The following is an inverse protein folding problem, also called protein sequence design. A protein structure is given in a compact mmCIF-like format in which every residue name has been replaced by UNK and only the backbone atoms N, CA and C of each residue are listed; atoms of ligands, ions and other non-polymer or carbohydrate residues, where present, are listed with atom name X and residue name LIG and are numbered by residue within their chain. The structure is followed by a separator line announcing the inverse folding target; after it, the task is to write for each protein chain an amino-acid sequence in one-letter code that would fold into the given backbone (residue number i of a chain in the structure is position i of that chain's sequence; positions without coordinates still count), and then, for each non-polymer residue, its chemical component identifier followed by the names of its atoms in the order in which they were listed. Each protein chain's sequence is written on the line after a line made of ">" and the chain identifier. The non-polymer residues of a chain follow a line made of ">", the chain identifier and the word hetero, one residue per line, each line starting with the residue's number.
data_IF_556414978746
#
_entry.id   IF_556414978746
#
_cell.length_a   1.000
_cell.length_b   1.000
_cell.length_c   1.000
_cell.angle_alpha   90.00
_cell.angle_beta   90.00
_cell.angle_gamma   90.00
#
_symmetry.space_group_name_H-M   'P 1'
#
loop_
_entity.id
_entity.type
_entity.pdbx_description
1 polymer ?
#
# COMPACT_ATOMS: atom_id res chain seq x y z
N UNK A 1 -41.35 70.59 29.73
CA UNK A 1 -41.78 69.26 30.01
C UNK A 1 -40.44 68.05 29.97
N UNK A 2 -39.52 67.62 30.53
CA UNK A 2 -38.81 66.70 30.52
C UNK A 2 -39.06 65.57 30.70
N UNK A 3 -39.39 64.47 30.03
CA UNK A 3 -39.81 62.94 30.57
C UNK A 3 -38.47 62.42 30.99
N UNK A 4 -38.42 62.24 32.06
CA UNK A 4 -37.09 61.28 32.87
C UNK A 4 -37.06 59.73 31.88
N UNK A 5 -36.71 59.43 31.61
CA UNK A 5 -36.21 57.87 31.44
C UNK A 5 -35.79 57.25 32.39
N UNK A 6 -36.56 56.34 33.15
CA UNK A 6 -36.03 55.50 34.12
C UNK A 6 -35.71 54.51 34.00
N UNK A 7 -34.28 54.20 34.15
CA UNK A 7 -33.26 53.47 33.70
C UNK A 7 -33.69 51.85 34.84
N UNK A 8 -34.27 50.96 34.60
CA UNK A 8 -34.05 49.76 34.91
C UNK A 8 -33.13 49.14 35.43
N UNK A 9 -32.62 48.95 35.85
CA UNK A 9 -31.14 48.23 36.52
C UNK A 9 -31.41 46.65 37.10
N UNK A 10 -31.36 45.91 36.02
CA UNK A 10 -31.23 44.56 36.31
C UNK A 10 -30.37 43.95 37.08
N UNK A 11 -30.48 43.93 38.32
CA UNK A 11 -29.65 42.93 39.46
C UNK A 11 -29.71 41.60 39.06
N UNK A 12 -28.96 41.19 38.18
CA UNK A 12 -28.23 39.88 38.06
C UNK A 12 -28.26 39.53 39.67
N UNK A 13 -28.58 38.05 40.03
CA UNK A 13 -27.91 37.49 41.17
C UNK A 13 -26.68 36.86 40.67
N UNK A 14 -25.74 37.13 40.84
CA UNK A 14 -24.57 36.83 40.79
C UNK A 14 -24.00 34.95 41.41
N UNK A 15 -24.99 35.16 42.35
CA UNK A 15 -24.99 33.72 42.84
C UNK A 15 -25.70 32.64 42.04
N UNK A 16 -27.00 33.24 41.16
CA UNK A 16 -27.48 32.15 39.98
C UNK A 16 -26.48 31.81 38.94
N UNK A 17 -25.74 33.11 38.73
CA UNK A 17 -25.08 33.40 37.29
C UNK A 17 -23.56 32.60 37.57
N UNK A 18 -23.07 32.31 38.61
CA UNK A 18 -21.82 31.23 39.40
C UNK A 18 -22.75 30.07 39.04
N UNK A 19 -23.41 29.51 39.34
CA UNK A 19 -24.13 28.46 39.28
C UNK A 19 -24.37 28.07 37.94
N UNK A 20 -25.35 28.76 37.08
CA UNK A 20 -25.12 28.29 35.94
C UNK A 20 -23.53 28.17 35.19
N UNK A 21 -22.70 29.18 35.27
CA UNK A 21 -21.17 28.95 34.85
C UNK A 21 -20.52 27.68 35.09
N UNK A 22 -20.76 27.30 36.30
CA UNK A 22 -19.93 26.15 36.78
C UNK A 22 -20.87 24.68 36.44
N UNK A 23 -22.03 24.58 36.06
CA UNK A 23 -22.72 23.41 35.08
C UNK A 23 -22.66 23.46 34.15
N UNK A 24 -22.54 24.20 33.50
CA UNK A 24 -22.11 24.74 31.89
C UNK A 24 -20.76 23.88 31.99
N UNK A 25 -19.65 24.54 32.71
CA UNK A 25 -18.29 23.78 32.59
C UNK A 25 -18.20 22.00 32.86
N UNK A 26 -18.81 21.90 33.75
CA UNK A 26 -18.92 20.80 34.21
C UNK A 26 -19.94 19.83 32.90
N UNK A 27 -20.58 20.45 32.29
CA UNK A 27 -21.61 20.08 30.96
C UNK A 27 -20.18 19.81 29.64
N UNK A 28 -19.69 21.05 29.69
CA UNK A 28 -18.06 20.77 28.54
C UNK A 28 -17.25 20.16 28.89
N UNK A 29 -16.52 19.77 30.16
CA UNK A 29 -15.77 18.91 30.62
C UNK A 29 -16.08 17.85 30.58
N UNK A 30 -17.57 16.89 30.67
CA UNK A 30 -17.86 15.88 30.42
C UNK A 30 -18.03 15.59 28.99
N UNK A 31 -18.73 16.61 28.09
CA UNK A 31 -18.48 16.00 26.61
C UNK A 31 -17.12 15.78 26.38
N UNK A 32 -16.07 16.77 26.52
CA UNK A 32 -14.90 16.73 26.47
C UNK A 32 -14.26 15.20 26.63
N UNK A 33 -14.15 14.61 28.04
CA UNK A 33 -13.64 13.21 28.27
C UNK A 33 -14.49 12.46 27.57
N UNK A 34 -15.82 12.04 27.06
CA UNK A 34 -16.57 11.60 26.35
C UNK A 34 -16.37 11.49 24.78
N UNK A 35 -15.97 12.40 24.19
CA UNK A 35 -15.09 12.42 22.89
C UNK A 35 -14.03 12.14 22.92
N UNK A 36 -13.51 12.75 23.66
CA UNK A 36 -11.85 11.74 24.34
C UNK A 36 -12.12 9.97 24.07
N UNK A 37 -12.63 9.58 24.77
CA UNK A 37 -12.51 8.20 24.89
C UNK A 37 -13.12 7.37 24.33
N UNK A 38 -14.34 7.94 23.53
CA UNK A 38 -14.65 7.45 22.17
C UNK A 38 -13.98 7.49 21.13
N UNK A 39 -13.04 8.63 20.98
CA UNK A 39 -12.21 9.03 19.79
C UNK A 39 -11.02 7.69 20.06
N UNK A 40 -10.97 7.80 21.31
CA UNK A 40 -9.29 6.74 21.94
C UNK A 40 -10.04 4.83 21.61
N UNK A 41 -11.40 4.91 21.92
CA UNK A 41 -12.21 3.49 21.34
C UNK A 41 -11.87 3.10 19.82
N UNK A 42 -12.15 4.34 18.94
CA UNK A 42 -12.42 4.25 17.31
C UNK A 42 -11.26 3.57 17.12
N UNK A 43 -10.42 4.69 17.67
CA UNK A 43 -8.69 4.31 17.25
C UNK A 43 -7.93 3.12 17.35
N UNK A 44 -8.19 2.19 18.77
CA UNK A 44 -7.74 0.92 19.21
C UNK A 44 -8.24 0.05 18.16
N UNK A 45 -9.86 0.12 18.05
CA UNK A 45 -10.30 -0.49 16.91
C UNK A 45 -9.76 -0.94 16.00
N UNK A 46 -9.48 0.31 15.59
CA UNK A 46 -9.14 0.54 13.54
C UNK A 46 -7.41 -0.12 13.79
N UNK A 47 -6.60 0.04 14.72
CA UNK A 47 -5.50 -1.08 14.96
C UNK A 47 -5.81 -2.19 15.59
N UNK A 48 -6.56 -2.31 15.98
CA UNK A 48 -6.78 -4.12 15.80
C UNK A 48 -6.57 -4.86 14.69
N UNK A 49 -7.96 -3.90 14.23
CA UNK A 49 -8.93 -4.65 13.23
C UNK A 49 -7.35 -4.84 12.12
N UNK A 50 -6.36 -3.54 11.58
CA UNK A 50 -5.26 -3.55 11.16
C UNK A 50 -4.55 -4.82 11.40
N UNK A 51 -4.19 -4.89 12.48
CA UNK A 51 -3.26 -5.86 12.78
C UNK A 51 -3.46 -7.52 12.19
N UNK A 52 -4.98 -7.25 12.41
CA UNK A 52 -5.73 -8.68 12.78
C UNK A 52 -5.18 -8.94 10.67
N UNK A 53 -5.90 -8.25 10.00
CA UNK A 53 -5.89 -7.81 8.74
C UNK A 53 -4.27 -8.25 8.18
N UNK A 54 -3.28 -7.79 9.11
CA UNK A 54 -1.63 -8.41 9.15
C UNK A 54 -2.06 -9.60 8.96
N UNK A 55 -2.16 -10.00 10.02
CA UNK A 55 -1.86 -11.39 10.71
C UNK A 55 -2.18 -12.57 9.83
N UNK A 56 -3.67 -12.09 9.55
CA UNK A 56 -4.29 -13.06 8.50
C UNK A 56 -3.41 -13.40 7.36
N UNK A 57 -3.30 -12.24 6.81
CA UNK A 57 -2.40 -12.46 5.28
C UNK A 57 -0.49 -13.17 5.59
N UNK A 58 -0.08 -12.81 6.73
CA UNK A 58 1.03 -13.54 7.15
C UNK A 58 0.93 -15.00 7.26
N UNK A 59 -0.34 -15.40 8.31
CA UNK A 59 -0.82 -16.61 7.89
C UNK A 59 -0.94 -17.15 6.94
N UNK A 60 -1.88 -16.80 5.34
CA UNK A 60 -2.24 -17.38 4.60
C UNK A 60 -1.04 -17.74 3.58
N UNK A 61 0.53 -16.75 3.86
CA UNK A 61 1.51 -16.96 3.31
C UNK A 61 2.64 -17.55 3.64
N UNK A 62 2.14 -18.42 4.94
CA UNK A 62 3.00 -18.72 5.38
C UNK A 62 2.52 -20.69 5.11
N UNK A 63 1.10 -20.59 4.50
CA UNK A 63 0.51 -22.17 4.38
C UNK A 63 0.62 -21.96 2.83
N UNK A 64 1.02 -20.83 1.89
CA UNK A 64 1.71 -21.13 0.67
C UNK A 64 2.74 -21.39 -0.17
N UNK A 65 3.89 -20.77 1.50
CA UNK A 65 5.60 -20.85 0.97
C UNK A 65 5.83 -22.24 0.65
N UNK A 66 4.66 -23.30 1.20
CA UNK A 66 5.43 -24.56 0.82
C UNK A 66 5.14 -24.88 -0.92
N UNK A 67 3.93 -24.21 -1.76
CA UNK A 67 3.58 -24.21 -3.00
C UNK A 67 4.75 -23.48 -4.12
N UNK A 68 5.62 -22.80 -3.58
CA UNK A 68 6.32 -22.56 -4.58
C UNK A 68 7.65 -22.85 -4.51
N UNK A 69 8.18 -23.59 -4.01
CA UNK A 69 9.14 -24.55 -4.20
C UNK A 69 9.58 -24.84 -5.71
N UNK A 70 9.15 -24.51 -7.07
CA UNK A 70 8.96 -24.90 -7.94
C UNK A 70 10.26 -23.76 -8.62
N UNK A 71 10.07 -22.90 -8.06
CA UNK A 71 10.71 -21.70 -8.72
C UNK A 71 12.64 -21.76 -8.22
N UNK A 72 13.24 -21.69 -8.15
CA UNK A 72 14.88 -21.78 -7.92
C UNK A 72 14.78 -20.28 -7.77
N UNK A 73 15.45 -19.78 -6.29
CA UNK A 73 15.61 -18.37 -6.19
C UNK A 73 14.41 -17.21 -6.29
N UNK A 74 13.07 -18.30 -6.10
CA UNK A 74 11.65 -16.81 -6.23
C UNK A 74 12.03 -16.57 -4.03
N UNK A 75 11.41 -15.09 -3.81
CA UNK A 75 10.66 -15.37 -2.53
C UNK A 75 9.73 -16.03 -2.16
N UNK A 76 8.86 -16.61 -1.35
CA UNK A 76 7.56 -16.96 -0.76
C UNK A 76 6.66 -15.67 -1.47
N UNK A 77 5.94 -16.17 -2.00
CA UNK A 77 4.62 -15.14 -2.40
C UNK A 77 3.41 -15.91 -2.98
N UNK A 78 2.55 -15.63 -2.65
CA UNK A 78 0.98 -16.29 -2.50
C UNK A 78 0.36 -15.72 -4.36
N UNK A 79 -0.11 -17.05 -4.66
CA UNK A 79 -0.75 -16.71 -6.06
C UNK A 79 -1.84 -16.62 -5.65
N UNK A 80 -3.08 -15.19 -5.84
CA UNK A 80 -4.01 -15.19 -5.53
C UNK A 80 -4.47 -14.34 -6.62
N UNK A 81 -4.77 -14.96 -7.68
CA UNK A 81 -5.09 -14.32 -9.18
C UNK A 81 -6.62 -13.80 -9.12
N UNK A 82 -6.60 -12.68 -10.24
CA UNK A 82 -7.79 -11.76 -10.24
C UNK A 82 -9.12 -12.60 -11.67
N UNK A 83 -9.86 -12.48 -11.32
CA UNK A 83 -11.17 -13.15 -12.35
C UNK A 83 -10.69 -12.21 -13.56
N UNK A 84 -10.71 -13.22 -14.97
CA UNK A 84 -11.16 -12.28 -16.05
C UNK A 84 -11.88 -11.59 -16.32
N UNK A 85 -11.07 -10.18 -16.54
CA UNK A 85 -12.74 -9.07 -16.32
C UNK A 85 -12.07 -7.85 -17.07
N UNK A 86 -12.45 -7.03 -18.24
CA UNK A 86 -12.70 -5.97 -18.96
C UNK A 86 -11.58 -4.92 -17.27
N UNK A 87 -11.54 -4.76 -16.63
CA UNK A 87 -11.47 -3.64 -15.60
C UNK A 87 -9.98 -4.04 -15.13
N UNK A 88 -9.24 -4.93 -14.60
CA UNK A 88 -8.44 -5.31 -13.92
C UNK A 88 -7.38 -6.30 -14.73
N UNK A 89 -8.38 -7.50 -15.01
CA UNK A 89 -7.36 -8.77 -15.34
C UNK A 89 -7.68 -8.98 -16.92
N UNK A 90 -7.41 -8.00 -18.16
CA UNK A 90 -8.17 -8.84 -19.53
C UNK A 90 -7.88 -9.52 -19.91
N UNK A 91 -6.85 -10.91 -19.40
CA UNK A 91 -6.74 -11.56 -20.20
C UNK A 91 -5.88 -11.84 -21.52
N UNK A 92 -5.46 -10.40 -21.52
CA UNK A 92 -4.63 -10.20 -22.79
C UNK A 92 -2.95 -10.81 -22.15
N UNK A 93 -2.16 -11.31 -23.58
CA UNK A 93 -1.08 -11.93 -23.62
C UNK A 93 -0.16 -10.69 -23.26
N UNK A 94 1.08 -10.90 -22.79
CA UNK A 94 1.92 -10.20 -22.85
C UNK A 94 3.01 -10.72 -23.05
N UNK A 95 3.21 -10.14 -24.57
CA UNK A 95 4.24 -11.48 -25.71
C UNK A 95 6.15 -11.24 -25.22
N UNK A 96 6.20 -9.67 -24.42
CA UNK A 96 7.34 -9.78 -24.08
C UNK A 96 8.06 -9.28 -22.73
N UNK A 97 8.45 -9.30 -22.03
CA UNK A 97 9.09 -8.84 -21.09
C UNK A 97 10.19 -7.71 -21.14
N UNK A 98 10.06 -6.58 -21.14
CA UNK A 98 11.58 -5.49 -21.54
C UNK A 98 11.80 -5.07 -20.18
N UNK A 99 10.87 -5.33 -19.13
CA UNK A 99 10.99 -4.06 -17.69
C UNK A 99 10.14 -4.61 -16.74
N UNK A 100 10.52 -3.90 -15.69
CA UNK A 100 9.67 -3.96 -14.10
C UNK A 100 9.58 -2.64 -14.17
N UNK A 101 7.99 -2.02 -13.93
CA UNK A 101 7.45 -0.55 -13.40
C UNK A 101 7.64 -0.51 -11.84
N UNK A 102 7.56 -0.28 -11.45
CA UNK A 102 7.52 0.00 -9.30
C UNK A 102 6.59 0.99 -9.55
N UNK A 103 5.78 0.96 -8.51
CA UNK A 103 4.58 1.88 -8.09
C UNK A 103 4.25 2.00 -6.75
N UNK A 104 3.40 2.72 -6.08
CA UNK A 104 2.94 2.26 -4.22
C UNK A 104 1.66 2.94 -4.73
N UNK A 105 1.24 2.06 -3.66
CA UNK A 105 -0.60 1.94 -3.66
C UNK A 105 -1.02 3.35 -3.54
N UNK A 106 -0.39 4.56 -2.94
CA UNK A 106 -0.64 5.62 -2.48
C UNK A 106 -2.11 5.21 -1.33
N UNK A 107 -2.34 4.55 -0.77
CA UNK A 107 -3.27 4.34 0.17
C UNK A 107 -1.93 3.84 1.62
N UNK A 108 -1.87 4.72 2.19
CA UNK A 108 -1.29 4.13 3.59
C UNK A 108 -1.94 3.38 4.07
N UNK A 109 -1.24 2.33 5.08
CA UNK A 109 -1.77 0.94 5.88
C UNK A 109 -2.48 0.05 5.41
N UNK A 110 -2.75 0.32 4.13
CA UNK A 110 -3.39 -0.57 3.04
C UNK A 110 -2.71 -1.79 3.03
N UNK A 111 -3.22 -3.40 3.46
CA UNK A 111 -2.54 -4.53 3.36
C UNK A 111 -2.06 -4.93 1.84
N UNK A 112 -1.64 -6.16 1.13
CA UNK A 112 -1.45 -6.83 -0.15
C UNK A 112 -2.87 -6.93 -0.37
N UNK A 113 -3.75 -7.87 0.61
CA UNK A 113 -4.94 -8.27 0.21
C UNK A 113 -5.56 -7.41 -0.08
N UNK A 114 -5.77 -6.51 0.60
CA UNK A 114 -6.95 -5.09 0.39
C UNK A 114 -7.05 -4.56 -1.23
N UNK A 115 -5.50 -4.37 -1.14
CA UNK A 115 -5.37 -3.61 -2.73
C UNK A 115 -6.25 -4.80 -4.07
N UNK A 116 -5.14 -6.31 -3.45
CA UNK A 116 -5.68 -6.88 -4.64
C UNK A 116 -7.09 -7.24 -4.86
N UNK A 117 -8.16 -7.41 -3.60
CA UNK A 117 -9.42 -7.43 -3.37
C UNK A 117 -10.57 -5.66 -4.04
N UNK A 118 -9.59 -4.68 -3.89
CA UNK A 118 -9.69 -3.41 -4.55
C UNK A 118 -9.48 -3.81 -6.48
N UNK A 119 -8.86 -4.52 -6.74
CA UNK A 119 -8.29 -4.48 -7.89
C UNK A 119 -9.72 -5.92 -8.64
N UNK A 120 -9.68 -6.66 -7.87
CA UNK A 120 -11.08 -7.41 -7.67
C UNK A 120 -12.40 -6.77 -8.02
N UNK A 121 -12.69 -6.10 -6.63
CA UNK A 121 -13.92 -5.36 -6.77
C UNK A 121 -14.02 -4.52 -8.33
N UNK A 122 -13.21 -3.98 -8.96
CA UNK A 122 -12.95 -3.21 -10.35
C UNK A 122 -14.07 -4.07 -11.68
N UNK A 123 -14.03 -5.35 -11.60
CA UNK A 123 -14.95 -6.24 -12.18
C UNK A 123 -16.26 -5.50 -12.14
N UNK A 124 -16.66 -5.11 -10.63
CA UNK A 124 -17.89 -5.29 -10.42
C UNK A 124 -18.57 -3.72 -10.64
N UNK A 125 -17.49 -2.66 -9.81
CA UNK A 125 -17.84 -1.42 -9.82
C UNK A 125 -17.67 -0.55 -11.27
N UNK A 126 -16.71 -0.99 -12.23
CA UNK A 126 -16.35 -0.40 -13.04
C UNK A 126 -15.70 1.13 -12.93
N UNK A 127 -15.50 1.40 -11.86
CA UNK A 127 -15.26 2.64 -11.58
C UNK A 127 -14.18 3.42 -12.24
N UNK A 128 -12.96 2.56 -12.91
CA UNK A 128 -11.72 2.30 -13.61
C UNK A 128 -10.80 1.35 -14.31
N UNK A 129 -10.19 1.52 -14.89
CA UNK A 129 -9.24 0.42 -15.44
C UNK A 129 -7.91 0.38 -14.38
N UNK A 130 -7.92 -0.20 -13.64
CA UNK A 130 -6.69 -0.23 -12.69
C UNK A 130 -6.25 -2.28 -12.26
N UNK A 131 -4.92 -2.00 -11.98
CA UNK A 131 -4.41 -3.60 -11.76
C UNK A 131 -2.69 -3.76 -11.11
N UNK A 132 -2.28 -4.85 -10.61
CA UNK A 132 -0.81 -4.81 -10.96
C UNK A 132 -0.45 -6.02 -11.17
N UNK A 133 0.94 -7.00 -11.11
CA UNK A 133 1.13 -7.99 -11.12
C UNK A 133 1.50 -8.79 -9.68
N UNK A 134 2.22 -7.77 -9.54
CA UNK A 134 2.37 -8.24 -8.00
C UNK A 134 1.58 -7.00 -6.72
N UNK A 135 1.75 -7.16 -5.80
CA UNK A 135 1.45 -6.39 -4.38
C UNK A 135 2.32 -6.86 -3.34
N UNK A 136 3.42 -5.92 -2.79
CA UNK A 136 4.23 -6.19 -2.11
C UNK A 136 3.58 -5.35 -0.71
N UNK A 137 3.28 -6.43 0.39
CA UNK A 137 2.84 -5.47 1.62
C UNK A 137 3.34 -5.09 2.73
N UNK A 138 3.20 -4.38 3.78
CA UNK A 138 3.74 -3.65 4.74
C UNK A 138 4.47 -4.48 5.67
N UNK A 139 4.50 -6.22 5.90
CA UNK A 139 4.81 -6.76 6.13
C UNK A 139 5.88 -7.69 5.33
N UNK A 140 6.01 -7.14 4.41
CA UNK A 140 6.86 -8.21 2.98
C UNK A 140 5.69 -9.29 2.30
N UNK A 141 4.86 -9.29 2.94
CA UNK A 141 4.05 -10.69 2.25
C UNK A 141 3.66 -9.85 0.63
N UNK A 142 3.81 -10.94 -0.58
CA UNK A 142 3.81 -10.84 -1.88
C UNK A 142 2.61 -11.67 -2.15
N UNK A 143 1.79 -10.87 -2.98
CA UNK A 143 0.14 -11.54 -3.19
C UNK A 143 0.98 -11.35 -5.40
N UNK A 144 0.50 -11.97 -5.75
CA UNK A 144 0.34 -12.43 -7.20
C UNK A 144 -1.34 -12.14 -7.54
N UNK A 145 -1.54 -10.92 -8.41
CA UNK A 145 -2.62 -10.81 -8.79
C UNK A 145 -2.78 -11.08 -10.15
N UNK A 146 -1.52 -11.38 -10.86
CA UNK A 146 -2.11 -11.19 -12.56
C UNK A 146 -0.92 -12.26 -13.06
N UNK A 147 -0.87 -13.24 -13.92
CA UNK A 147 0.19 -14.15 -14.35
C UNK A 147 0.76 -13.07 -15.15
N UNK A 148 2.42 -13.41 -14.87
CA UNK A 148 3.61 -12.44 -15.65
C UNK A 148 3.53 -12.69 -17.15
N UNK A 149 2.83 -13.64 -17.52
CA UNK A 149 2.09 -13.96 -19.30
C UNK A 149 0.89 -12.97 -19.45
N UNK A 150 0.16 -12.10 -18.41
CA UNK A 150 -0.77 -11.41 -18.93
C UNK A 150 -0.19 -10.24 -18.79
N UNK A 151 -1.01 -9.18 -19.95
CA UNK A 151 -0.55 -7.38 -19.31
C UNK A 151 -1.24 -7.16 -17.91
N UNK A 152 -1.02 -6.02 -17.11
CA UNK A 152 -1.71 -5.48 -16.12
C UNK A 152 -2.09 -3.68 -16.64
N UNK A 153 -3.03 -3.04 -15.62
CA UNK A 153 -3.10 -1.64 -15.95
C UNK A 153 -2.82 -0.84 -14.96
N UNK A 154 -1.34 -0.73 -14.92
CA UNK A 154 -0.69 -0.22 -14.18
C UNK A 154 0.26 1.16 -14.66
N UNK A 155 0.86 0.90 -15.55
CA UNK A 155 2.38 1.27 -16.64
C UNK A 155 1.74 2.08 -17.88
N UNK A 156 0.72 2.38 -17.85
CA UNK A 156 0.32 3.56 -19.05
C UNK A 156 0.68 3.15 -20.49
N UNK A 157 1.68 3.25 -21.20
CA UNK A 157 1.97 2.87 -22.27
C UNK A 157 3.01 1.53 -22.30
N UNK A 158 3.59 1.55 -20.57
CA UNK A 158 4.14 -0.01 -21.14
C UNK A 158 3.40 -0.50 -20.33
N UNK A 159 2.26 -0.67 -20.34
CA UNK A 159 1.46 -2.09 -19.63
C UNK A 159 1.56 -3.01 -20.84
N UNK A 160 1.98 -3.27 -22.09
CA UNK A 160 2.52 -4.15 -22.81
C UNK A 160 4.00 -4.54 -23.59
N UNK A 161 4.03 -4.58 -22.15
CA UNK A 161 5.76 -4.92 -22.42
C UNK A 161 6.53 -4.60 -20.91
N UNK A 162 5.84 -4.51 -19.62
CA UNK A 162 6.46 -4.74 -18.90
C UNK A 162 5.80 -5.39 -17.41
N UNK A 163 6.39 -5.82 -16.42
CA UNK A 163 5.75 -6.37 -15.26
C UNK A 163 5.33 -5.33 -14.21
N UNK A 164 4.17 -5.16 -13.57
CA UNK A 164 4.25 -3.97 -12.44
C UNK A 164 4.24 -4.67 -10.92
N UNK A 165 4.95 -3.71 -10.13
CA UNK A 165 4.81 -3.95 -8.81
C UNK A 165 4.03 -2.69 -8.24
N UNK A 166 3.37 -2.75 -7.40
CA UNK A 166 2.19 -2.23 -6.13
C UNK A 166 3.19 -2.24 -4.52
N UNK A 167 3.50 -0.92 -4.25
CA UNK A 167 4.14 -1.14 -3.15
C UNK A 167 3.24 -0.83 -2.24
N UNK A 168 3.07 -1.27 -0.50
CA UNK A 168 1.94 -0.89 0.18
C UNK A 168 3.18 -0.13 1.46
N UNK A 169 2.31 1.23 2.23
CA UNK A 169 3.46 1.91 2.87
C UNK A 169 2.48 2.24 4.26
N UNK A 170 3.00 2.64 5.54
CA UNK A 170 2.19 2.96 6.40
C UNK A 170 1.72 4.69 6.77
N UNK A 171 2.60 5.07 5.94
CA UNK A 171 2.15 6.94 5.71
C UNK A 171 2.08 7.53 4.92
N UNK A 172 1.68 9.23 4.79
CA UNK A 172 1.79 9.67 3.10
C UNK A 172 3.29 10.23 2.56
N UNK A 173 4.08 9.82 3.10
CA UNK A 173 5.57 10.21 2.64
C UNK A 173 6.25 9.03 1.91
N UNK A 174 5.44 7.68 1.59
CA UNK A 174 5.23 6.89 0.78
C UNK A 174 6.76 5.99 1.32
N UNK A 175 7.45 6.37 2.02
CA UNK A 175 8.03 5.63 2.37
C UNK A 175 8.23 3.94 2.84
N UNK A 176 8.18 2.79 1.88
CA UNK A 176 8.58 1.46 2.52
C UNK A 176 8.97 1.46 3.81
N UNK A 177 8.43 0.27 4.22
CA UNK A 177 9.08 -0.84 5.55
C UNK A 177 10.13 -1.44 5.12
N UNK A 178 11.28 -1.56 5.84
CA UNK A 178 11.89 -2.35 5.99
C UNK A 178 11.98 -3.95 5.07
N UNK A 179 10.56 -4.36 6.15
CA UNK A 179 10.49 -5.44 5.26
C UNK A 179 9.33 -5.28 3.90
N UNK A 180 8.84 -4.28 3.33
CA UNK A 180 8.47 -4.34 1.54
C UNK A 180 9.29 -3.94 0.77
N UNK A 181 10.70 -2.79 1.55
CA UNK A 181 11.99 -3.03 1.03
C UNK A 181 12.51 -4.34 0.90
N UNK A 182 13.11 -4.62 1.52
CA UNK A 182 13.94 -6.11 1.31
C UNK A 182 12.98 -7.15 0.64
N UNK A 183 11.89 -7.38 0.66
CA UNK A 183 10.67 -8.49 -0.23
C UNK A 183 10.95 -7.79 -1.73
N UNK A 184 10.67 -6.27 -1.94
CA UNK A 184 10.61 -5.96 -3.35
C UNK A 184 12.20 -5.97 -4.06
N UNK A 185 13.14 -6.44 -3.31
CA UNK A 185 14.61 -6.18 -3.84
C UNK A 185 14.77 -7.89 -4.25
N UNK A 186 13.79 -8.98 -3.26
CA UNK A 186 13.94 -10.02 -3.86
C UNK A 186 13.09 -10.06 -4.76
N UNK A 187 12.07 -9.86 -4.34
CA UNK A 187 11.14 -10.13 -5.96
C UNK A 187 11.50 -9.21 -7.08
N UNK A 188 12.26 -8.23 -7.20
CA UNK A 188 12.46 -7.37 -8.46
C UNK A 188 13.73 -8.12 -9.10
N UNK A 189 14.94 -8.39 -7.97
CA UNK A 189 16.07 -9.38 -8.29
C UNK A 189 15.87 -10.76 -8.91
N UNK A 190 14.35 -11.74 -8.75
CA UNK A 190 14.51 -13.26 -9.38
C UNK A 190 13.68 -12.84 -10.53
N UNK A 191 12.55 -11.47 -10.48
CA UNK A 191 11.97 -11.70 -11.39
C UNK A 191 13.12 -10.60 -12.94
N UNK A 192 13.93 -10.00 -12.49
CA UNK A 192 15.11 -10.19 -13.36
C UNK A 192 16.22 -11.25 -13.93
N UNK A 193 16.64 -11.87 -12.89
CA UNK A 193 17.18 -12.95 -13.35
C UNK A 193 16.12 -14.09 -14.37
N UNK A 194 15.21 -14.24 -13.96
CA UNK A 194 13.89 -15.22 -14.22
C UNK A 194 13.83 -14.91 -16.68
N UNK A 195 13.51 -12.91 -16.39
CA UNK A 195 13.18 -12.64 -17.66
C UNK A 195 14.68 -12.07 -18.38
N UNK A 196 15.92 -12.42 -17.63
CA UNK A 196 16.74 -12.03 -18.28
C UNK A 196 17.14 -10.55 -18.36
N UNK A 197 16.53 -9.67 -17.32
CA UNK A 197 16.66 -8.00 -17.13
C UNK A 197 17.82 -7.79 -16.06
N UNK A 198 18.04 -6.48 -16.29
CA UNK A 198 18.98 -5.65 -15.20
C UNK A 198 18.29 -4.89 -14.47
N UNK A 199 19.67 -4.26 -13.09
CA UNK A 199 18.41 -3.07 -12.82
C UNK A 199 18.55 -2.06 -13.19
N UNK A 200 19.03 -1.77 -14.61
CA UNK A 200 18.65 -0.68 -16.14
C UNK A 200 16.89 -0.69 -16.66
N UNK A 201 16.13 -1.58 -16.42
CA UNK A 201 15.34 -2.23 -17.09
C UNK A 201 14.15 -1.88 -15.93
N UNK A 202 14.71 -1.93 -14.54
CA UNK A 202 13.88 -1.50 -13.73
C UNK A 202 13.68 -0.17 -13.36
N UNK A 203 12.32 0.57 -13.50
CA UNK A 203 11.91 2.04 -13.58
C UNK A 203 10.87 2.16 -12.71
N UNK A 204 10.32 3.48 -12.25
CA UNK A 204 9.51 3.84 -11.54
C UNK A 204 8.38 4.25 -12.72
N UNK A 205 7.33 4.36 -12.13
CA UNK A 205 6.00 4.91 -13.11
C UNK A 205 6.19 6.20 -13.37
N UNK A 206 7.13 7.10 -12.53
CA UNK A 206 7.64 8.43 -12.84
C UNK A 206 8.50 8.30 -13.58
N UNK A 207 9.26 7.77 -14.55
CA UNK A 207 9.64 7.41 -15.44
C UNK A 207 9.40 7.28 -16.96
N UNK A 208 7.92 6.74 -17.04
CA UNK A 208 7.19 6.24 -17.93
C UNK A 208 5.92 7.27 -18.32
N UNK A 209 5.53 8.84 -16.95
CA UNK A 209 4.22 9.77 -17.14
C UNK A 209 4.30 10.64 -16.60
N UNK A 210 6.16 10.96 -15.53
CA UNK A 210 6.13 12.22 -15.06
C UNK A 210 4.82 12.11 -13.56
N UNK A 211 4.46 11.54 -13.24
CA UNK A 211 3.01 11.28 -12.25
C UNK A 211 4.56 10.99 -10.91
N UNK A 212 4.52 11.68 -9.51
CA UNK A 212 5.15 11.20 -8.59
C UNK A 212 4.87 9.78 -7.98
N UNK A 213 5.07 8.62 -8.42
CA UNK A 213 4.88 7.54 -8.15
C UNK A 213 6.57 6.19 -8.41
N UNK A 214 6.91 5.87 -7.44
CA UNK A 214 6.72 5.88 -6.14
C UNK A 214 6.94 6.61 -5.94
N UNK A 215 6.24 7.63 -4.71
CA UNK A 215 6.77 8.96 -4.52
C UNK A 215 8.17 9.03 -3.17
N UNK A 216 8.35 8.15 -2.93
CA UNK A 216 9.66 8.48 -1.49
C UNK A 216 10.87 8.17 -2.80
N UNK A 217 10.93 7.55 -3.62
CA UNK A 217 11.80 6.93 -4.71
C UNK A 217 11.68 8.19 -5.80
N UNK A 218 11.00 9.11 -6.47
CA UNK A 218 10.86 10.10 -6.76
C UNK A 218 11.53 11.44 -6.25
N UNK A 219 11.09 11.33 -4.72
CA UNK A 219 11.32 12.04 -3.92
C UNK A 219 12.97 12.34 -3.22
N UNK A 220 13.81 11.11 -3.26
CA UNK A 220 14.80 10.46 -2.90
C UNK A 220 15.73 10.03 -3.97
N UNK A 221 16.14 10.26 -5.04
CA UNK A 221 16.57 9.71 -6.09
C UNK A 221 18.10 9.29 -5.52
N UNK A 222 18.41 9.06 -4.52
CA UNK A 222 19.80 8.59 -4.03
C UNK A 222 19.31 7.37 -3.40
N UNK A 223 18.30 7.31 -2.68
CA UNK A 223 17.07 5.79 -2.31
C UNK A 223 16.65 5.32 -3.27
N UNK A 224 16.36 5.65 -4.48
CA UNK A 224 16.13 4.90 -5.84
C UNK A 224 17.28 4.33 -6.70
N UNK A 225 18.76 5.03 -6.85
CA UNK A 225 20.06 4.58 -6.99
C UNK A 225 20.56 3.42 -5.78
N UNK A 226 20.06 3.24 -4.65
CA UNK A 226 20.46 2.59 -4.08
C UNK A 226 19.97 1.05 -4.16
N UNK A 227 18.64 1.03 -4.28
CA UNK A 227 17.73 0.47 -4.49
C UNK A 227 17.89 -0.29 -6.03
N UNK A 228 18.52 0.21 -6.87
CA UNK A 228 18.87 -0.44 -8.16
C UNK A 228 19.94 -1.47 -7.90
N UNK A 229 21.32 -0.82 -7.10
CA UNK A 229 22.50 -1.43 -6.63
C UNK A 229 22.14 -2.86 -5.90
N UNK A 230 20.77 -2.49 -4.53
CA UNK A 230 20.32 -3.89 -4.45
C UNK A 230 19.85 -5.15 -4.77
N UNK A 231 19.37 -4.32 -5.90
CA UNK A 231 18.88 -5.36 -6.86
C UNK A 231 19.93 -5.90 -7.94
N UNK A 232 20.56 -5.27 -8.60
CA UNK A 232 21.69 -6.05 -9.11
C UNK A 232 22.71 -7.05 -7.81
N UNK A 233 22.61 -6.88 -6.70
CA UNK A 233 23.37 -7.96 -5.59
C UNK A 233 22.56 -9.25 -5.34
N UNK A 234 20.98 -8.61 -5.36
CA UNK A 234 20.17 -9.69 -5.46
C UNK A 234 19.78 -10.57 -7.00
N UNK A 235 20.04 -10.04 -7.90
CA UNK A 235 20.34 -10.79 -8.83
C UNK A 235 21.30 -11.96 -9.06
N UNK A 236 22.51 -11.69 -8.91
CA UNK A 236 24.19 -12.15 -8.48
C UNK A 236 23.78 -13.34 -7.54
N UNK A 237 22.79 -13.15 -6.27
CA UNK A 237 22.28 -14.36 -5.31
C UNK A 237 21.21 -15.05 -6.14
N UNK A 238 20.10 -14.59 -7.01
CA UNK A 238 19.46 -15.70 -7.24
C UNK A 238 19.97 -16.48 -8.37
N UNK A 239 21.05 -16.01 -9.08
CA UNK A 239 22.18 -16.87 -9.95
C UNK A 239 22.85 -17.61 -9.97
N UNK A 240 23.59 -17.35 -8.41
CA UNK A 240 24.09 -18.82 -7.33
C UNK A 240 22.84 -19.68 -7.41
N UNK A 241 21.77 -19.22 -7.00
CA UNK A 241 21.00 -20.42 -6.20
C UNK A 241 20.44 -21.33 -7.31
N UNK A 242 20.13 -20.49 -8.60
CA UNK A 242 19.32 -21.16 -9.57
C UNK A 242 20.36 -22.02 -10.27
N UNK A 243 21.76 -21.79 -10.16
CA UNK A 243 22.74 -22.47 -10.75
C UNK A 243 23.09 -24.09 -9.22
N UNK A 244 23.31 -23.86 -8.54
CA UNK A 244 23.34 -24.73 -7.72
C UNK A 244 22.07 -25.82 -7.46
N UNK A 245 20.84 -25.33 -7.69
CA UNK A 245 19.62 -26.10 -8.06
C UNK A 245 19.70 -27.41 -9.02
N UNK A 246 20.26 -26.47 -10.32
CA UNK A 246 20.75 -26.88 -11.49
C UNK A 246 21.85 -28.16 -11.46
N UNK A 247 22.21 -28.65 -9.87
CA UNK A 247 23.36 -29.80 -10.21
C UNK A 247 22.88 -30.44 -9.49
N UNK A 248 21.66 -30.47 -8.90
CA UNK A 248 21.19 -31.44 -8.09
C UNK A 248 20.19 -32.54 -8.90
#
# INVERSE_FOLDING_TARGET
>A
MKRKKKRIRTRWNIKVFVIYAVTLFFIIFGIKTAVVKVAGLIQSRTEEQYQEDIEEAAEETAEETEKNADFPGAPPFTVDLLDINEYSRPGIALEKINGIVIHYTANPKSTAKQNRDYFEGLKDSHETKASSHFVVGIKGEIVQCIPSSEISYASNSRNSDTLSIECCHKDKSGKFTKETYQSLVELVGWLCQRFGLTSEQVIRHYDVTGKNCPKYFVEHEDEWEQFKKDVDVQIAVVEQEVETASQQ
#
